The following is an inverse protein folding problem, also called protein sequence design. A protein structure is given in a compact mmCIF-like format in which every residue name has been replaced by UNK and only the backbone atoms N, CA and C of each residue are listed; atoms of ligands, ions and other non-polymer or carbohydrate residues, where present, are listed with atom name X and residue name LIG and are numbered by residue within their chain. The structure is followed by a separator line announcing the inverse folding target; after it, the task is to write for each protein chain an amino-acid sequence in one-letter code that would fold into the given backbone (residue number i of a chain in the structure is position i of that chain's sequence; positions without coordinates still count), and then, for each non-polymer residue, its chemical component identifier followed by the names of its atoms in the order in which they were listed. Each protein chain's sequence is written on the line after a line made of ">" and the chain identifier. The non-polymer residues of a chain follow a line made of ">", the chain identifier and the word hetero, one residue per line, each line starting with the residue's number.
data_IF_388108007903
#
_entry.id   IF_388108007903
#
_cell.length_a   1.000
_cell.length_b   1.000
_cell.length_c   1.000
_cell.angle_alpha   90.00
_cell.angle_beta   90.00
_cell.angle_gamma   90.00
#
_symmetry.space_group_name_H-M   'P 1'
#
loop_
_entity.id
_entity.type
_entity.pdbx_description
1 polymer ?
#
# COMPACT_ATOMS: atom_id res chain seq x y z
N UNK A 1 26.35 16.13 -9.12
CA UNK A 1 25.78 15.50 -10.32
C UNK A 1 23.89 16.25 -9.87
N UNK A 2 23.62 17.20 -10.62
CA UNK A 2 22.01 17.59 -10.32
C UNK A 2 21.10 16.58 -11.04
N UNK A 3 20.43 15.66 -10.35
CA UNK A 3 19.31 14.81 -10.78
C UNK A 3 18.17 16.21 -10.78
N UNK A 4 18.00 15.68 -12.09
CA UNK A 4 15.90 16.40 -12.36
C UNK A 4 15.18 16.10 -11.14
N UNK A 5 15.10 16.76 -9.81
CA UNK A 5 14.23 16.34 -9.10
C UNK A 5 12.97 16.66 -8.93
N UNK A 6 12.60 15.79 -9.94
CA UNK A 6 10.84 15.82 -9.98
C UNK A 6 9.99 16.46 -8.84
N UNK A 7 9.46 17.35 -8.94
CA UNK A 7 8.43 18.28 -7.52
C UNK A 7 7.71 16.81 -7.33
N UNK A 8 7.82 16.43 -5.86
CA UNK A 8 6.26 15.70 -5.42
C UNK A 8 5.48 16.91 -5.63
N UNK A 9 4.22 15.76 -5.56
CA UNK A 9 2.71 16.04 -6.14
C UNK A 9 1.92 14.73 -4.91
N UNK A 10 1.32 15.62 -4.18
CA UNK A 10 0.02 15.52 -3.16
C UNK A 10 -1.32 16.14 -2.79
N UNK A 11 -1.99 15.08 -2.76
CA UNK A 11 -3.01 15.58 -2.47
C UNK A 11 -3.89 16.12 -0.77
N UNK A 12 -3.79 17.22 -0.14
CA UNK A 12 -3.91 17.68 1.37
C UNK A 12 -5.90 16.94 1.73
N UNK A 13 -5.39 16.47 2.88
CA UNK A 13 -6.96 16.24 3.36
C UNK A 13 -7.31 16.08 4.69
N UNK A 14 -8.13 16.78 5.03
CA UNK A 14 -8.78 17.74 6.43
C UNK A 14 -7.42 18.78 6.63
N UNK A 15 -7.28 19.32 7.95
CA UNK A 15 -7.57 20.73 8.36
C UNK A 15 -5.83 20.65 9.39
N UNK A 16 -4.93 21.28 9.48
CA UNK A 16 -4.00 21.54 9.83
C UNK A 16 -2.28 21.43 9.66
N UNK A 17 -1.37 21.88 9.96
CA UNK A 17 -0.26 22.41 9.74
C UNK A 17 0.61 21.16 9.58
N UNK A 18 0.88 20.21 10.10
CA UNK A 18 1.44 19.36 10.43
C UNK A 18 1.14 18.10 9.68
N UNK A 19 0.51 17.62 8.31
CA UNK A 19 -0.16 16.88 7.93
C UNK A 19 0.79 15.47 8.11
N UNK A 20 -0.05 14.60 8.08
CA UNK A 20 0.98 12.76 8.00
C UNK A 20 1.27 12.77 6.26
N UNK A 21 2.87 11.99 6.56
CA UNK A 21 2.53 11.68 4.76
C UNK A 21 2.35 10.52 4.78
N UNK A 22 0.94 10.21 3.21
CA UNK A 22 0.63 9.01 3.11
C UNK A 22 1.39 8.49 1.48
N UNK A 23 1.99 7.26 1.86
CA UNK A 23 2.51 6.32 0.62
C UNK A 23 1.64 5.40 0.34
N UNK A 24 0.85 5.68 -0.81
CA UNK A 24 -0.02 4.35 -1.32
C UNK A 24 0.82 3.86 -2.10
N UNK A 25 0.22 2.20 -1.40
CA UNK A 25 0.23 0.99 -2.32
C UNK A 25 0.15 1.00 -4.12
N UNK A 26 0.66 -0.16 -4.10
CA UNK A 26 0.38 -0.38 -5.85
C UNK A 26 1.08 0.29 -6.56
N UNK A 27 2.06 -1.21 -8.19
CA UNK A 27 2.22 0.09 -8.92
C UNK A 27 0.76 0.32 -9.97
N UNK A 28 1.29 1.85 -10.16
CA UNK A 28 0.02 2.59 -11.70
C UNK A 28 -1.19 3.04 -10.49
N UNK A 29 -1.04 2.57 -9.23
CA UNK A 29 -2.60 3.01 -8.90
C UNK A 29 -2.21 5.03 -8.25
N UNK A 30 -3.59 5.49 -8.57
CA UNK A 30 -3.90 7.28 -7.81
C UNK A 30 -4.04 6.69 -6.22
N UNK A 31 -3.83 7.63 -5.19
CA UNK A 31 -3.89 7.17 -4.33
C UNK A 31 -5.33 7.42 -3.87
N UNK A 32 -6.07 8.18 -4.92
CA UNK A 32 -7.66 8.31 -4.36
C UNK A 32 -7.91 6.98 -3.96
N UNK A 33 -7.81 5.42 -4.01
CA UNK A 33 -8.15 4.42 -3.67
C UNK A 33 -7.99 4.25 -1.90
N UNK A 34 -7.38 5.08 -1.17
CA UNK A 34 -7.45 5.04 0.01
C UNK A 34 -8.26 5.79 1.20
N UNK A 35 -9.01 6.70 0.03
CA UNK A 35 -10.26 7.64 0.50
C UNK A 35 -9.72 8.90 1.63
N UNK A 36 -9.94 8.78 2.37
CA UNK A 36 -9.71 9.73 3.84
C UNK A 36 -8.81 8.71 4.61
N UNK A 37 -8.63 7.68 4.20
CA UNK A 37 -8.12 6.78 5.17
C UNK A 37 -9.25 6.29 6.61
N UNK A 38 -10.42 6.25 6.27
CA UNK A 38 -12.00 5.37 6.65
C UNK A 38 -12.47 6.43 7.93
N UNK A 39 -12.08 7.84 7.75
CA UNK A 39 -12.30 9.39 8.81
C UNK A 39 -11.01 9.83 9.03
N UNK A 40 -9.83 9.04 9.29
CA UNK A 40 -8.90 9.71 9.63
C UNK A 40 -8.93 10.72 9.67
N UNK A 41 -8.67 11.68 8.11
CA UNK A 41 -8.81 12.39 7.87
C UNK A 41 -9.78 14.02 8.79
N UNK A 42 -10.73 13.33 8.80
CA UNK A 42 -11.63 14.19 10.09
C UNK A 42 -10.58 14.59 11.57
N UNK A 43 -9.90 14.16 12.47
CA UNK A 43 -9.01 13.99 13.25
C UNK A 43 -7.44 14.77 12.97
N UNK A 44 -7.00 14.66 11.54
CA UNK A 44 -5.60 14.47 11.59
C UNK A 44 -5.54 14.82 10.26
N UNK A 45 -4.83 16.01 9.29
CA UNK A 45 -4.09 16.51 8.11
C UNK A 45 -2.97 15.29 7.71
N UNK A 46 -4.23 14.75 6.36
CA UNK A 46 -2.76 14.03 5.37
C UNK A 46 -2.49 14.37 3.97
N UNK A 47 -1.23 14.24 4.19
CA UNK A 47 -0.90 14.22 2.90
C UNK A 47 -0.71 13.13 2.05
N UNK A 48 -1.23 12.96 1.27
CA UNK A 48 -1.54 11.31 0.35
C UNK A 48 -0.66 11.95 -1.31
N UNK A 49 0.75 11.08 -0.88
CA UNK A 49 1.21 11.31 -2.06
C UNK A 49 0.71 10.84 -3.48
N UNK A 50 0.94 11.19 -4.64
CA UNK A 50 0.78 10.90 -5.87
C UNK A 50 2.61 10.11 -6.29
N UNK A 51 2.04 8.63 -6.49
CA UNK A 51 3.15 8.61 -7.05
C UNK A 51 3.36 8.48 -8.92
N UNK A 52 4.62 9.00 -9.02
CA UNK A 52 4.68 8.84 -10.79
C UNK A 52 4.76 7.51 -11.02
N UNK A 53 4.85 7.24 -12.34
CA UNK A 53 5.83 6.18 -12.71
C UNK A 53 7.44 6.44 -12.86
N UNK A 54 7.90 5.93 -11.45
CA UNK A 54 9.41 5.69 -10.97
C UNK A 54 10.11 4.35 -10.78
N UNK A 55 11.22 4.02 -10.76
CA UNK A 55 11.75 3.02 -9.64
C UNK A 55 11.40 3.01 -8.38
N UNK A 56 10.67 1.78 -8.00
CA UNK A 56 10.63 2.02 -6.44
C UNK A 56 11.63 2.17 -5.12
N UNK A 57 12.96 2.06 -5.88
CA UNK A 57 14.21 3.34 -5.10
C UNK A 57 14.03 4.49 -5.00
N UNK A 58 13.52 4.68 -6.19
CA UNK A 58 13.39 6.60 -6.39
C UNK A 58 12.52 6.79 -5.29
N UNK A 59 11.55 5.82 -5.06
CA UNK A 59 10.35 6.82 -4.01
C UNK A 59 10.82 7.10 -2.23
N UNK A 60 11.96 6.65 -1.64
CA UNK A 60 12.13 7.28 -0.84
C UNK A 60 12.71 9.16 -0.64
N UNK A 61 13.55 9.25 -2.21
CA UNK A 61 13.72 10.84 -2.51
C UNK A 61 12.92 11.63 -2.94
N UNK A 62 11.51 10.97 -3.17
CA UNK A 62 10.42 11.53 -3.57
C UNK A 62 9.45 12.14 -1.98
N UNK A 63 9.70 10.81 -1.23
CA UNK A 63 9.34 11.19 -0.06
C UNK A 63 9.79 12.56 1.09
N UNK A 64 11.29 12.11 0.60
CA UNK A 64 11.96 13.00 1.08
C UNK A 64 11.76 14.67 1.13
N UNK A 65 11.81 15.24 -0.98
CA UNK A 65 11.11 16.15 -1.44
C UNK A 65 10.07 16.54 -0.81
N UNK A 66 8.55 15.86 -1.04
CA UNK A 66 7.79 15.87 -0.05
C UNK A 66 7.43 16.11 1.34
N UNK A 67 8.66 15.66 1.84
CA UNK A 67 8.78 16.42 3.76
C UNK A 67 9.42 17.67 3.56
N UNK A 68 10.11 18.23 2.68
CA UNK A 68 11.11 19.50 2.33
C UNK A 68 9.85 20.16 2.00
N UNK A 69 8.83 19.92 0.90
CA UNK A 69 8.07 20.60 0.42
C UNK A 69 7.07 21.18 1.34
N UNK A 70 6.50 19.96 2.46
CA UNK A 70 5.79 20.75 3.51
C UNK A 70 5.93 21.54 4.48
N UNK A 71 7.41 21.48 4.14
CA UNK A 71 8.28 22.39 5.74
C UNK A 71 8.38 21.34 7.23
N UNK A 72 8.35 20.74 7.00
CA UNK A 72 8.36 19.23 8.07
C UNK A 72 9.78 19.29 8.58
N UNK A 73 10.22 19.33 9.89
CA UNK A 73 11.32 18.68 10.50
C UNK A 73 11.63 16.91 10.09
N UNK A 74 10.47 16.53 10.13
CA UNK A 74 10.21 14.63 10.56
C UNK A 74 8.74 14.98 10.28
N UNK A 75 8.61 14.01 9.65
CA UNK A 75 7.29 12.99 9.06
C UNK A 75 6.72 11.66 10.03
N UNK A 76 5.75 12.06 9.98
CA UNK A 76 5.12 11.06 10.78
C UNK A 76 4.03 10.24 9.24
N UNK A 77 4.59 9.09 9.04
CA UNK A 77 4.67 7.81 7.87
C UNK A 77 3.63 6.90 7.67
N UNK A 78 2.87 7.45 6.84
CA UNK A 78 1.72 6.15 6.79
C UNK A 78 1.74 5.76 5.42
N UNK A 79 1.72 4.20 5.59
CA UNK A 79 2.13 3.67 4.09
C UNK A 79 1.18 2.40 3.78
N UNK A 80 0.87 2.01 3.03
CA UNK A 80 0.25 0.78 2.57
C UNK A 80 0.29 -0.30 1.63
N UNK A 81 0.49 -1.32 1.71
CA UNK A 81 0.79 -2.50 0.79
C UNK A 81 2.64 -2.20 0.35
N UNK A 82 2.95 -2.05 -0.91
CA UNK A 82 3.96 -1.82 -1.85
C UNK A 82 4.25 -0.64 -1.12
N UNK A 83 4.02 0.80 -0.83
CA UNK A 83 4.38 1.56 -0.36
C UNK A 83 5.07 1.50 0.99
N UNK A 84 4.97 0.65 1.78
CA UNK A 84 5.43 -0.06 3.14
C UNK A 84 6.68 -0.35 2.90
N UNK A 85 7.23 -0.97 1.67
CA UNK A 85 8.48 -0.94 1.08
C UNK A 85 9.57 0.23 0.95
N UNK A 86 8.85 0.77 0.57
CA UNK A 86 9.22 2.39 0.23
C UNK A 86 9.40 3.08 1.64
N UNK A 87 9.06 3.13 2.26
CA UNK A 87 8.67 3.59 3.94
C UNK A 87 9.68 2.88 4.51
N UNK A 88 10.14 2.07 4.52
CA UNK A 88 11.08 1.58 5.01
C UNK A 88 12.54 1.47 4.79
N UNK A 89 12.45 1.42 3.24
CA UNK A 89 13.89 2.50 2.68
C UNK A 89 13.78 3.69 2.76
N UNK A 90 12.75 4.55 2.74
CA UNK A 90 13.32 5.93 3.61
C UNK A 90 13.63 6.13 4.92
N UNK A 91 12.87 5.22 5.87
CA UNK A 91 13.25 5.14 7.08
C UNK A 91 14.81 4.79 7.10
N UNK A 92 15.22 3.70 6.55
CA UNK A 92 16.86 3.64 6.66
C UNK A 92 17.83 4.33 5.73
N UNK A 93 17.05 5.62 4.91
CA UNK A 93 17.99 6.09 4.63
C UNK A 93 17.80 7.50 5.38
N UNK A 94 16.82 7.94 5.63
CA UNK A 94 16.70 8.82 6.49
C UNK A 94 15.82 8.92 8.24
N UNK A 95 16.54 8.38 8.83
CA UNK A 95 15.75 8.26 10.21
C UNK A 95 15.43 8.91 10.97
N UNK A 96 16.48 9.67 11.23
CA UNK A 96 16.48 11.01 12.03
C UNK A 96 14.92 11.82 11.36
N UNK A 97 14.85 11.72 9.56
CA UNK A 97 13.39 12.38 9.09
C UNK A 97 11.68 11.73 9.49
N UNK A 98 11.67 10.78 10.27
CA UNK A 98 10.56 9.95 10.12
C UNK A 98 10.68 10.09 12.22
N UNK A 99 9.29 10.51 12.60
CA UNK A 99 8.72 10.74 13.87
C UNK A 99 7.98 9.61 14.18
N UNK A 100 7.24 9.22 13.51
CA UNK A 100 6.41 8.22 13.63
C UNK A 100 6.60 6.85 12.12
N UNK A 101 6.22 5.87 12.52
CA UNK A 101 5.65 4.70 11.52
C UNK A 101 4.75 3.93 11.63
N UNK A 102 3.45 4.01 10.44
CA UNK A 102 2.36 2.92 10.52
C UNK A 102 2.25 2.38 9.03
N UNK A 103 2.36 1.10 9.34
CA UNK A 103 2.49 -0.10 7.68
C UNK A 103 1.40 -0.44 8.10
N UNK A 104 0.22 -0.26 6.81
CA UNK A 104 -1.07 -1.07 6.45
C UNK A 104 -0.49 -1.69 5.68
N UNK A 105 -0.72 -2.96 6.02
CA UNK A 105 -1.57 -4.24 4.54
C UNK A 105 0.23 -4.29 4.53
N UNK A 106 1.31 -4.62 4.99
CA UNK A 106 2.84 -4.46 4.64
C UNK A 106 3.27 -5.68 4.08
N UNK A 107 3.74 -5.98 3.16
CA UNK A 107 4.57 -6.94 2.72
C UNK A 107 5.94 -7.39 3.05
N UNK A 108 5.73 -8.29 4.44
CA UNK A 108 6.70 -9.09 4.87
C UNK A 108 7.91 -9.22 4.79
N UNK A 109 8.02 -10.00 3.64
CA UNK A 109 9.41 -9.98 2.60
C UNK A 109 10.08 -8.67 2.52
N UNK A 110 9.33 -7.09 2.63
CA UNK A 110 9.98 -6.60 2.29
C UNK A 110 10.37 -5.91 3.58
N UNK A 111 9.91 -6.31 5.00
CA UNK A 111 10.84 -5.76 6.78
C UNK A 111 11.84 -7.60 6.72
N UNK A 112 12.44 -7.75 6.08
CA UNK A 112 13.06 -9.06 6.25
C UNK A 112 12.51 -10.42 6.68
N UNK A 113 11.36 -10.45 6.63
CA UNK A 113 10.57 -11.62 7.03
C UNK A 113 10.69 -12.95 5.76
N UNK A 114 11.61 -13.66 6.53
CA UNK A 114 11.56 -14.82 5.25
C UNK A 114 10.18 -15.41 4.96
N UNK A 115 9.82 -16.33 3.68
CA UNK A 115 8.77 -17.39 3.66
C UNK A 115 8.80 -18.52 4.62
N UNK A 116 8.13 -19.19 5.21
CA UNK A 116 7.87 -20.18 6.06
C UNK A 116 6.58 -21.21 5.55
N UNK A 117 7.44 -21.90 4.43
CA UNK A 117 6.78 -22.64 3.60
C UNK A 117 6.03 -23.63 4.61
N UNK A 118 6.57 -24.41 5.96
CA UNK A 118 6.01 -25.17 6.68
C UNK A 118 5.31 -24.64 7.83
N UNK A 119 5.24 -23.46 8.52
CA UNK A 119 4.60 -22.73 8.96
C UNK A 119 2.87 -22.73 7.83
N UNK A 120 3.33 -22.12 6.58
CA UNK A 120 1.76 -21.93 5.97
C UNK A 120 1.56 -23.21 5.46
N UNK A 121 2.18 -24.59 5.10
CA UNK A 121 1.43 -25.52 5.25
C UNK A 121 1.06 -26.34 6.51
N UNK A 122 1.56 -26.19 7.48
CA UNK A 122 0.30 -26.03 8.93
C UNK A 122 -0.82 -25.08 8.94
N UNK A 123 -0.74 -24.06 8.46
CA UNK A 123 -2.15 -23.35 8.51
C UNK A 123 -2.94 -23.90 7.54
N UNK A 124 -2.69 -24.29 6.38
CA UNK A 124 -3.24 -24.93 5.56
C UNK A 124 -4.01 -26.23 5.70
N UNK A 125 -2.95 -27.03 6.20
CA UNK A 125 -3.46 -27.80 6.96
C UNK A 125 -4.71 -27.92 7.78
N UNK A 126 -4.25 -26.92 8.89
CA UNK A 126 -5.68 -26.93 9.92
C UNK A 126 -7.02 -26.41 9.29
N UNK A 127 -6.75 -25.80 7.76
CA UNK A 127 -7.87 -25.24 7.10
C UNK A 127 -8.75 -26.38 5.96
N UNK A 128 -8.00 -27.81 5.96
CA UNK A 128 -8.57 -28.70 4.93
C UNK A 128 -10.16 -28.58 4.38
N UNK A 129 -10.56 -28.90 6.52
CA UNK A 129 -11.72 -29.09 6.18
C UNK A 129 -13.29 -27.98 6.13
N UNK A 130 -12.19 -26.38 6.05
CA UNK A 130 -13.46 -25.56 5.57
C UNK A 130 -13.58 -25.99 3.88
N UNK A 131 -15.08 -25.29 3.75
CA UNK A 131 -16.11 -25.57 2.64
C UNK A 131 -14.66 -24.74 1.50
N UNK A 132 -14.18 -25.17 0.45
CA UNK A 132 -13.98 -24.59 -0.97
C UNK A 132 -12.26 -24.75 -0.20
N UNK A 133 -11.38 -25.06 0.77
CA UNK A 133 -10.03 -24.73 0.49
C UNK A 133 -9.45 -25.35 -0.51
N UNK A 134 -10.17 -26.78 -0.93
CA UNK A 134 -9.26 -27.22 -2.06
C UNK A 134 -9.40 -27.06 -3.64
N UNK A 135 -10.33 -26.41 -3.54
CA UNK A 135 -10.61 -25.55 -4.43
C UNK A 135 -9.29 -24.42 -5.21
N UNK A 136 -9.70 -23.55 -3.60
CA UNK A 136 -8.86 -22.22 -3.89
C UNK A 136 -7.17 -22.88 -3.89
N UNK A 137 -6.61 -24.09 -3.18
CA UNK A 137 -5.66 -24.74 -2.94
C UNK A 137 -4.91 -25.21 -4.48
N UNK A 138 -6.32 -25.47 -5.00
CA UNK A 138 -5.77 -26.01 -6.52
C UNK A 138 -5.70 -24.78 -7.59
N UNK A 139 -6.85 -23.78 -7.33
CA UNK A 139 -6.52 -22.50 -8.31
C UNK A 139 -5.04 -21.83 -7.93
N UNK A 140 -4.71 -22.02 -6.71
CA UNK A 140 -3.36 -21.14 -6.39
C UNK A 140 -2.41 -21.53 -7.03
N UNK A 141 -2.23 -23.40 -6.99
CA UNK A 141 -1.17 -23.81 -7.60
C UNK A 141 -1.48 -23.52 -9.43
N UNK A 142 -2.68 -23.17 -10.10
CA UNK A 142 -2.88 -23.24 -11.09
C UNK A 142 -2.64 -21.76 -11.82
N UNK A 143 -3.28 -20.73 -10.95
CA UNK A 143 -2.73 -19.45 -11.00
C UNK A 143 -3.38 -18.87 -9.91
N UNK A 144 -2.07 -18.02 -9.67
CA UNK A 144 -2.49 -17.37 -7.97
C UNK A 144 -2.91 -16.28 -8.38
N UNK A 145 -3.35 -15.55 -9.33
CA UNK A 145 -4.13 -14.08 -9.41
C UNK A 145 -5.23 -14.92 -9.35
N UNK A 146 -5.95 -15.39 -9.60
CA UNK A 146 -7.51 -15.96 -9.71
C UNK A 146 -8.03 -15.83 -8.54
N UNK A 147 -9.33 -15.63 -8.98
CA UNK A 147 -9.98 -15.23 -7.63
C UNK A 147 -10.44 -15.93 -6.91
N UNK A 148 -9.95 -17.08 -7.07
CA UNK A 148 -10.34 -18.72 -6.26
C UNK A 148 -9.41 -18.80 -5.67
N UNK A 149 -8.01 -18.55 -6.28
CA UNK A 149 -6.79 -18.59 -5.23
C UNK A 149 -6.78 -17.53 -4.58
N UNK A 150 -7.32 -16.15 -4.73
CA UNK A 150 -7.61 -15.39 -3.82
C UNK A 150 -8.01 -15.73 -2.17
N UNK A 151 -9.27 -16.91 -2.30
CA UNK A 151 -9.78 -17.27 -1.41
C UNK A 151 -8.68 -17.93 0.12
N UNK A 152 -7.76 -18.33 -0.36
CA UNK A 152 -6.78 -18.68 0.27
C UNK A 152 -6.61 -17.80 1.58
N UNK A 153 -6.28 -16.34 0.89
CA UNK A 153 -5.90 -14.75 2.16
C UNK A 153 -6.84 -15.01 2.81
N UNK A 154 -8.43 -15.04 2.42
CA UNK A 154 -9.09 -14.28 3.53
C UNK A 154 -10.23 -15.30 4.15
N UNK A 155 -10.07 -16.89 3.55
CA UNK A 155 -10.85 -17.79 4.27
C UNK A 155 -12.33 -17.86 3.14
N UNK A 156 -13.18 -18.56 3.58
CA UNK A 156 -14.60 -19.16 3.06
C UNK A 156 -15.59 -17.53 2.79
N UNK A 157 -15.84 -17.09 2.05
CA UNK A 157 -16.64 -15.91 1.52
C UNK A 157 -18.07 -15.99 1.91
N UNK A 158 -18.38 -17.42 1.77
CA UNK A 158 -19.79 -17.80 1.81
C UNK A 158 -20.13 -17.81 0.39
N UNK A 159 -21.67 -18.43 -0.03
CA UNK A 159 -22.53 -18.02 -1.10
C UNK A 159 -22.40 -16.81 -1.36
N UNK A 160 -22.35 -15.77 -0.93
CA UNK A 160 -22.68 -14.51 -1.09
C UNK A 160 -21.57 -13.64 -1.97
N UNK A 161 -20.78 -14.13 -2.64
CA UNK A 161 -20.36 -13.09 -3.67
C UNK A 161 -21.80 -12.55 -5.10
N UNK A 162 -22.22 -11.66 -4.86
CA UNK A 162 -22.58 -10.32 -5.54
C UNK A 162 -21.06 -9.74 -5.77
N UNK A 163 -20.65 -10.43 -7.01
CA UNK A 163 -19.64 -9.76 -7.94
C UNK A 163 -19.74 -8.05 -7.40
N UNK A 164 -18.37 -7.83 -7.03
CA UNK A 164 -18.07 -6.45 -6.74
C UNK A 164 -18.06 -5.62 -8.01
N UNK A 165 -19.49 -5.02 -8.99
CA UNK A 165 -19.74 -3.85 -9.74
C UNK A 165 -18.03 -3.45 -10.05
N UNK A 166 -17.46 -4.02 -11.15
CA UNK A 166 -16.55 -3.36 -11.96
C UNK A 166 -16.72 -1.97 -11.52
N UNK A 167 -16.28 -1.30 -10.93
CA UNK A 167 -15.77 0.19 -10.86
C UNK A 167 -14.53 0.34 -11.49
N UNK A 168 -14.62 0.78 -12.52
CA UNK A 168 -13.85 1.61 -13.31
C UNK A 168 -12.65 2.36 -12.31
N UNK A 169 -11.36 1.91 -12.06
CA UNK A 169 -10.70 3.03 -11.40
C UNK A 169 -9.54 3.51 -12.44
N UNK A 170 -10.13 4.82 -12.55
CA UNK A 170 -9.56 5.99 -13.94
C UNK A 170 -10.14 5.36 -15.22
N UNK A 171 -10.86 6.82 -15.52
CA UNK A 171 -10.45 7.46 -16.70
C UNK A 171 -9.84 8.42 -16.24
N UNK A 172 -8.84 8.72 -17.26
CA UNK A 172 -8.19 10.41 -17.38
C UNK A 172 -9.66 11.05 -18.05
N UNK A 173 -9.46 12.26 -18.17
CA UNK A 173 -10.06 12.84 -19.10
C UNK A 173 -9.28 13.05 -20.58
N UNK A 174 -9.48 12.69 -21.84
CA UNK A 174 -8.97 13.03 -22.75
C UNK A 174 -8.64 13.97 -23.04
N UNK A 175 -7.64 14.73 -23.00
CA UNK A 175 -7.76 16.22 -23.47
C UNK A 175 -7.70 16.43 -24.76
N UNK A 176 -9.18 17.26 -24.93
CA UNK A 176 -9.34 17.94 -26.53
C UNK A 176 -8.24 18.92 -26.91
#
# INVERSE_FOLDING_TARGET
>A
MQHDRRAPSFRVLGSGEDPAVVVPGGPLLDGQYLGDLGGVSAHRALAVLHLPRIPASEVPRLIEAARDELGLRAVDLVAHSAGTSAALCYLAEFPQHVRRLVLISLAVSAAGVEADPEGMSTVLDSRKEEPGTDAAINASKADPDSLEAQRLSFGSWGDTLARPRRRRLSRRPRRA
#
